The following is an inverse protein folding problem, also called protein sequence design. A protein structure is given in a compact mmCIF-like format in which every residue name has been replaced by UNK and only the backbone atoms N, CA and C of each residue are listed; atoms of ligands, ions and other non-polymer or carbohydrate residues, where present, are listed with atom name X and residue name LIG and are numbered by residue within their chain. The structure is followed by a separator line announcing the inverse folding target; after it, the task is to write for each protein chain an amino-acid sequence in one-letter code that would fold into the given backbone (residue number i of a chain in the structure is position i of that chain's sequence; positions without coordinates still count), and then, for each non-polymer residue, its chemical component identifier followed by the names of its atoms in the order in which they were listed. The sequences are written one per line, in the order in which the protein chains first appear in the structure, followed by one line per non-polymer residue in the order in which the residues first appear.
data_IF_110379276073
#
_entry.id   IF_110379276073
#
_cell.length_a   1.000
_cell.length_b   1.000
_cell.length_c   1.000
_cell.angle_alpha   90.00
_cell.angle_beta   90.00
_cell.angle_gamma   90.00
#
_symmetry.space_group_name_H-M   'P 1'
#
loop_
_entity.id
_entity.type
_entity.pdbx_description
1 polymer ?
#
# COMPACT_ATOMS: atom_id res chain seq x y z
N UNK A 1 -6.42 -12.19 15.30
CA UNK A 1 -5.35 -10.92 14.42
C UNK A 1 -5.10 -11.69 13.32
N UNK A 2 -6.13 -11.69 12.49
CA UNK A 2 -6.32 -11.69 10.62
C UNK A 2 -5.43 -10.60 10.50
N UNK A 3 -4.90 -10.63 9.05
CA UNK A 3 -4.33 -9.25 8.31
C UNK A 3 -5.90 -8.55 8.05
N UNK A 4 -6.23 -7.36 9.21
CA UNK A 4 -7.12 -6.19 8.72
C UNK A 4 -7.10 -5.85 7.13
N UNK A 5 -6.72 -6.58 5.95
CA UNK A 5 -6.10 -5.88 4.68
C UNK A 5 -7.42 -6.75 4.00
N UNK A 6 -8.28 -5.90 3.50
CA UNK A 6 -9.06 -6.23 2.23
C UNK A 6 -8.81 -6.52 1.18
N UNK A 7 -8.70 -7.48 0.22
CA UNK A 7 -8.22 -7.22 -1.12
C UNK A 7 -9.80 -6.83 -1.95
N UNK A 8 -9.13 -5.46 -2.71
CA UNK A 8 -10.29 -4.73 -3.83
C UNK A 8 -9.50 -5.30 -5.35
N UNK A 9 -10.30 -5.52 -6.23
CA UNK A 9 -9.77 -5.58 -7.31
C UNK A 9 -9.88 -4.59 -7.57
N UNK A 10 -10.82 -3.66 -7.66
CA UNK A 10 -11.06 -2.19 -8.02
C UNK A 10 -9.97 -1.32 -7.42
N UNK A 11 -9.18 -0.01 -7.80
CA UNK A 11 -8.98 0.84 -6.96
C UNK A 11 -9.81 1.82 -6.53
N UNK A 12 -9.94 2.16 -4.62
CA UNK A 12 -10.72 3.05 -4.34
C UNK A 12 -10.17 3.94 -3.68
N UNK A 13 -10.95 5.13 -2.55
CA UNK A 13 -10.32 6.16 -2.00
C UNK A 13 -9.95 5.17 -0.61
N UNK A 14 -10.64 4.09 -0.66
CA UNK A 14 -10.26 3.16 0.87
C UNK A 14 -8.60 2.50 0.80
N UNK A 15 -8.58 2.24 -0.40
CA UNK A 15 -7.52 1.17 -0.67
C UNK A 15 -6.45 2.31 -0.71
N UNK A 16 -5.25 1.58 0.09
CA UNK A 16 -3.69 2.14 0.40
C UNK A 16 -2.87 1.42 0.24
N UNK A 17 -2.77 0.34 -0.71
CA UNK A 17 -1.71 -0.22 -1.31
C UNK A 17 -2.46 -0.69 -2.78
N UNK A 18 -1.34 -0.43 -3.31
CA UNK A 18 -1.74 -1.20 -4.80
C UNK A 18 -0.15 -1.88 -5.31
N UNK A 19 -0.44 -3.45 -5.19
CA UNK A 19 0.44 -4.48 -5.72
C UNK A 19 0.51 -4.34 -7.14
N UNK A 20 1.68 -3.65 -7.57
CA UNK A 20 1.24 -3.69 -9.49
C UNK A 20 2.80 -4.65 -10.06
N UNK A 21 1.81 -5.53 -10.89
CA UNK A 21 2.81 -7.00 -11.58
C UNK A 21 3.34 -5.68 -12.62
N UNK A 22 3.07 -4.84 -13.26
CA UNK A 22 3.62 -4.56 -14.18
C UNK A 22 3.71 -3.15 -14.77
N UNK A 23 4.59 -2.61 -14.76
CA UNK A 23 5.23 -1.18 -14.24
C UNK A 23 4.06 -0.18 -16.07
N UNK A 24 3.80 0.85 -15.40
CA UNK A 24 3.02 1.54 -16.67
C UNK A 24 1.37 1.35 -17.16
N UNK A 25 0.93 0.55 -16.20
CA UNK A 25 -0.76 0.55 -16.29
C UNK A 25 -1.32 1.71 -16.45
N UNK A 26 -2.45 2.12 -16.84
CA UNK A 26 -3.59 2.95 -16.36
C UNK A 26 -4.00 3.36 -14.81
N UNK A 27 -4.00 1.97 -13.84
CA UNK A 27 -4.05 1.87 -12.71
C UNK A 27 -3.37 2.76 -11.76
N UNK A 28 -1.54 2.48 -12.28
CA UNK A 28 -0.57 3.00 -11.81
C UNK A 28 -0.85 4.33 -11.70
N UNK A 29 -1.10 5.38 -12.72
CA UNK A 29 -1.47 6.69 -12.88
C UNK A 29 -2.68 7.16 -12.28
N UNK A 30 -3.71 6.59 -11.79
CA UNK A 30 -4.90 6.53 -11.36
C UNK A 30 -4.46 6.46 -9.17
N UNK A 31 -3.36 5.48 -8.93
CA UNK A 31 -2.80 5.11 -7.68
C UNK A 31 -2.03 6.32 -7.54
N UNK A 32 -1.28 6.94 -8.24
CA UNK A 32 -0.48 8.06 -8.21
C UNK A 32 -1.08 9.49 -7.91
N UNK A 33 -1.78 9.59 -8.44
CA UNK A 33 -2.74 10.71 -8.50
C UNK A 33 -3.50 10.85 -7.38
N UNK A 34 -4.22 9.75 -7.06
CA UNK A 34 -4.90 9.27 -5.60
C UNK A 34 -3.84 9.68 -4.63
N UNK A 35 -2.77 9.68 -4.77
CA UNK A 35 -1.16 9.24 -3.49
C UNK A 35 -1.18 8.04 -2.79
N UNK A 36 -1.73 7.22 -3.43
CA UNK A 36 -1.61 5.91 -3.04
C UNK A 36 -0.31 5.37 -3.12
N UNK A 37 0.13 4.44 -2.22
CA UNK A 37 0.98 3.32 -2.53
C UNK A 37 1.23 2.23 -3.29
N UNK A 38 2.49 2.61 -4.54
CA UNK A 38 2.34 1.31 -5.40
C UNK A 38 3.69 0.50 -4.37
N UNK A 39 3.48 -0.90 -4.22
CA UNK A 39 4.13 -1.96 -4.24
C UNK A 39 4.36 -3.25 -5.28
N UNK A 40 5.99 -3.64 -5.36
CA UNK A 40 6.06 -4.57 -6.40
C UNK A 40 5.32 -6.19 -5.97
N UNK A 41 5.34 -6.91 -7.16
CA UNK A 41 4.49 -8.11 -7.05
C UNK A 41 5.68 -9.08 -5.80
N UNK A 42 6.99 -8.44 -5.90
CA UNK A 42 7.80 -9.84 -5.06
C UNK A 42 7.46 -9.68 -3.78
N UNK A 43 6.75 -8.33 -2.93
CA UNK A 43 6.53 -8.02 -1.68
C UNK A 43 5.27 -9.16 -1.53
N UNK A 44 4.21 -9.66 -2.19
CA UNK A 44 3.38 -10.20 -1.65
C UNK A 44 3.80 -11.99 -1.70
N UNK A 45 4.63 -11.76 -2.83
CA UNK A 45 5.33 -13.42 -3.20
C UNK A 45 6.37 -13.78 -1.53
N UNK A 46 7.19 -12.18 -0.98
CA UNK A 46 7.59 -12.99 0.42
C UNK A 46 6.71 -12.77 1.40
N UNK A 47 5.79 -12.06 1.47
CA UNK A 47 4.83 -12.49 2.48
C UNK A 47 3.98 -13.77 2.74
N UNK A 48 3.72 -14.34 1.47
CA UNK A 48 3.77 -15.91 1.24
C UNK A 48 4.29 -16.37 1.35
N UNK A 49 5.91 -16.60 1.47
CA UNK A 49 6.93 -17.15 1.92
C UNK A 49 7.31 -16.94 3.24
N UNK A 50 7.20 -16.34 3.56
CA UNK A 50 7.75 -15.96 5.07
C UNK A 50 6.11 -16.45 5.99
N UNK A 51 4.68 -16.73 5.30
CA UNK A 51 3.76 -16.34 6.45
C UNK A 51 3.71 -15.30 6.86
N UNK A 52 3.99 -14.15 7.08
CA UNK A 52 3.65 -12.83 8.13
C UNK A 52 3.77 -11.81 6.89
N UNK A 53 3.44 -10.70 7.81
CA UNK A 53 3.44 -9.45 7.00
C UNK A 53 4.74 -9.20 7.07
N UNK A 54 5.56 -8.64 5.68
CA UNK A 54 7.30 -8.37 6.03
C UNK A 54 6.71 -6.83 5.60
N UNK A 55 8.44 -6.19 5.87
CA UNK A 55 8.38 -4.81 5.52
C UNK A 55 7.73 -4.88 3.87
N UNK A 56 7.01 -3.00 4.10
CA UNK A 56 6.63 -3.07 2.10
C UNK A 56 7.87 -2.56 1.44
N UNK A 57 8.51 -1.58 2.59
CA UNK A 57 9.62 -0.52 2.56
C UNK A 57 10.66 -1.02 1.08
N UNK A 58 11.44 -2.10 1.30
CA UNK A 58 12.10 -2.59 0.17
C UNK A 58 11.08 -2.92 -1.27
N UNK A 59 10.07 -3.27 -1.14
CA UNK A 59 9.44 -3.15 -2.15
C UNK A 59 8.46 -2.20 -2.95
N UNK A 60 8.51 -0.96 -2.25
CA UNK A 60 8.09 0.89 -2.54
C UNK A 60 8.78 0.58 -4.27
N UNK A 61 7.93 0.84 -4.97
CA UNK A 61 8.01 1.50 -6.34
C UNK A 61 7.35 2.91 -6.48
N UNK A 62 6.25 3.13 -5.24
CA UNK A 62 5.87 4.78 -5.42
C UNK A 62 5.27 4.78 -4.21
N UNK A 63 6.13 5.72 -3.04
CA UNK A 63 5.86 6.35 -1.67
C UNK A 63 4.47 7.28 -1.91
N UNK A 64 2.58 6.78 -1.22
CA UNK A 64 2.26 7.61 -1.07
C UNK A 64 2.09 8.78 -0.14
N UNK A 65 1.37 9.35 -0.09
CA UNK A 65 1.44 10.78 0.52
C UNK A 65 -0.16 11.26 1.32
N UNK A 66 -0.25 10.75 2.69
CA UNK A 66 0.57 10.83 3.41
C UNK A 66 0.89 8.99 3.94
N UNK A 67 2.25 8.41 3.61
CA UNK A 67 2.52 7.19 3.86
C UNK A 67 2.24 6.63 5.65
N UNK A 68 1.81 7.36 6.46
CA UNK A 68 1.38 7.34 8.05
C UNK A 68 -0.16 8.18 8.13
N UNK A 69 -0.90 7.45 7.71
CA UNK A 69 -2.27 8.43 8.59
C UNK A 69 -2.13 8.38 10.29
N UNK A 70 -1.58 7.27 10.52
CA UNK A 70 -1.33 6.66 12.39
C UNK A 70 -0.38 7.48 13.54
N UNK A 71 -0.15 8.44 12.61
CA UNK A 71 0.92 9.77 13.32
C UNK A 71 0.07 11.02 13.09
N UNK A 72 -0.34 11.12 12.33
CA UNK A 72 -1.42 12.41 12.97
C UNK A 72 -2.78 12.51 14.40
N UNK A 73 -2.64 11.70 14.30
CA UNK A 73 -3.60 11.38 15.65
C UNK A 73 -3.43 11.12 17.21
N UNK A 74 -1.86 12.22 17.26
CA UNK A 74 -1.52 12.50 18.54
C UNK A 74 -1.72 14.02 18.57
N UNK A 75 -2.13 14.97 18.68
CA UNK A 75 -2.15 15.76 18.80
C UNK A 75 -3.31 15.94 20.55
N UNK A 76 -2.17 16.38 21.45
CA UNK A 76 -2.60 16.39 22.51
C UNK A 76 -3.90 17.68 22.53
N UNK A 77 -5.06 17.89 23.02
CA UNK A 77 -6.03 18.75 23.24
C UNK A 77 -5.29 19.75 24.35
N UNK A 78 -5.58 20.51 24.12
CA UNK A 78 -4.86 21.67 25.02
C UNK A 78 -6.16 22.36 25.95
#
# INVERSE_FOLDING_TARGET
MEMDAEYQTDWNPECTLLICAFNNTPKFRQVVADCGTIVSKEWIVECNQEKKLVAIEPYLIHVGKPWRRVLQIKKPLH
#
